data_IF_189569554044
#
_entry.id   IF_189569554044
#
_cell.length_a   1.000
_cell.length_b   1.000
_cell.length_c   1.000
_cell.angle_alpha   90.00
_cell.angle_beta   90.00
_cell.angle_gamma   90.00
#
_symmetry.space_group_name_H-M   'P 1'
#
loop_
_entity.id
_entity.type
_entity.pdbx_description
1 polymer ?
#
# COMPACT_ATOMS: atom_id res chain seq x y z
N UNK A 1 19.84 4.12 -3.43
CA UNK A 1 20.30 2.98 -2.93
C UNK A 1 19.80 1.48 -3.56
N UNK A 2 20.21 1.03 -4.02
CA UNK A 2 19.64 -0.25 -4.78
C UNK A 2 18.66 -0.95 -4.16
N UNK A 3 18.34 -1.74 -5.20
CA UNK A 3 17.20 -2.34 -4.49
C UNK A 3 17.14 -3.35 -3.59
N UNK A 4 18.77 -4.72 -3.48
CA UNK A 4 19.24 -5.39 -2.75
C UNK A 4 19.09 -4.73 -1.42
N UNK A 5 20.31 -3.45 -1.20
CA UNK A 5 20.30 -3.06 -0.10
C UNK A 5 19.16 -1.87 0.55
N UNK A 6 18.19 -2.35 -0.16
CA UNK A 6 16.63 -1.11 0.36
C UNK A 6 16.05 -3.11 1.45
N UNK A 7 15.84 -3.73 0.79
CA UNK A 7 15.40 -5.00 1.11
C UNK A 7 16.18 -5.18 2.20
N UNK A 8 17.40 -5.10 2.16
CA UNK A 8 18.28 -5.30 3.65
C UNK A 8 18.00 -4.64 4.55
N UNK A 9 17.79 -2.89 3.90
CA UNK A 9 17.41 -1.96 5.07
C UNK A 9 16.40 -2.50 5.75
N UNK A 10 14.88 -2.50 5.13
CA UNK A 10 13.72 -2.76 5.96
C UNK A 10 13.58 -3.92 6.38
N UNK A 11 14.07 -5.11 6.18
CA UNK A 11 13.88 -6.79 6.93
C UNK A 11 15.00 -6.09 8.23
N UNK A 12 16.17 -5.26 8.11
CA UNK A 12 16.66 -5.53 9.66
C UNK A 12 15.93 -4.46 10.24
N UNK A 13 15.37 -3.42 9.66
CA UNK A 13 14.19 -2.21 10.79
C UNK A 13 13.35 -3.17 11.23
N UNK A 14 12.67 -4.24 10.45
CA UNK A 14 11.61 -4.45 10.86
C UNK A 14 12.16 -6.01 12.14
N UNK A 15 13.17 -5.68 12.23
CA UNK A 15 13.58 -7.38 13.24
C UNK A 15 14.59 -6.22 14.29
N UNK A 16 15.01 -5.30 14.36
CA UNK A 16 15.43 -4.52 15.63
C UNK A 16 14.09 -3.54 15.85
N UNK A 17 12.86 -3.63 15.63
CA UNK A 17 11.89 -2.81 15.52
C UNK A 17 12.31 -0.97 15.69
N UNK A 18 12.74 -0.75 14.51
CA UNK A 18 12.84 0.65 14.66
C UNK A 18 12.23 1.26 13.26
N UNK A 19 10.67 0.94 13.56
CA UNK A 19 9.97 1.11 12.13
C UNK A 19 9.07 2.53 12.23
N UNK A 20 8.71 3.69 12.26
CA UNK A 20 8.89 5.03 12.38
C UNK A 20 7.70 5.08 11.65
N UNK A 21 7.27 4.15 11.00
CA UNK A 21 6.46 4.10 9.71
C UNK A 21 5.62 3.07 9.81
N UNK A 22 5.65 2.75 10.86
CA UNK A 22 4.79 1.13 11.54
C UNK A 22 3.70 1.35 12.65
N UNK A 23 2.51 2.36 12.22
CA UNK A 23 1.58 2.45 13.11
C UNK A 23 0.64 2.14 13.33
N UNK A 24 0.44 2.31 14.67
CA UNK A 24 -1.20 1.02 15.14
C UNK A 24 -2.15 0.86 14.97
N UNK A 25 -2.50 2.60 14.48
CA UNK A 25 -3.78 3.19 14.16
C UNK A 25 -3.61 2.81 12.54
N UNK A 26 -5.04 3.20 12.04
CA UNK A 26 -5.05 3.10 10.80
C UNK A 26 -5.53 4.52 10.22
N UNK A 27 -4.64 4.87 8.93
CA UNK A 27 -4.64 6.42 8.57
C UNK A 27 -6.24 7.02 8.48
N UNK A 28 -6.55 7.83 8.69
CA UNK A 28 -7.84 8.51 8.68
C UNK A 28 -8.81 8.39 7.28
N UNK A 29 -7.98 8.49 6.16
CA UNK A 29 -8.12 8.63 5.12
C UNK A 29 -8.79 6.92 4.87
N UNK A 30 -8.24 5.86 5.29
CA UNK A 30 -8.24 4.43 5.27
C UNK A 30 -10.01 4.17 5.99
N UNK A 31 -9.67 4.75 7.30
CA UNK A 31 -10.84 5.08 8.17
C UNK A 31 -11.90 6.00 7.10
N UNK A 32 -12.30 6.77 6.67
CA UNK A 32 -13.34 7.11 5.84
C UNK A 32 -13.53 6.22 4.77
N UNK A 33 -13.09 5.56 3.89
CA UNK A 33 -13.24 4.35 3.70
C UNK A 33 -13.65 3.33 3.74
N UNK A 34 -13.88 2.77 4.66
CA UNK A 34 -14.05 1.43 5.61
C UNK A 34 -15.35 1.87 6.10
N UNK A 35 -15.31 2.98 6.53
CA UNK A 35 -16.30 3.61 7.71
C UNK A 35 -17.41 4.73 7.84
N UNK A 36 -17.05 5.62 6.73
CA UNK A 36 -17.14 6.83 6.45
C UNK A 36 -18.35 6.79 5.71
N UNK A 37 -18.95 7.94 5.64
CA UNK A 37 -20.44 8.61 5.04
C UNK A 37 -21.03 7.41 3.85
N UNK A 38 -19.84 7.95 2.92
CA UNK A 38 -19.34 6.82 1.35
C UNK A 38 -18.41 6.39 1.59
N UNK A 39 -18.66 5.22 2.96
CA UNK A 39 -18.01 3.74 2.72
C UNK A 39 -17.80 3.25 1.78
N UNK A 40 -17.20 2.16 1.44
CA UNK A 40 -17.26 1.22 0.34
C UNK A 40 -17.89 -0.14 0.95
N UNK A 41 -18.77 -1.09 0.09
CA UNK A 41 -19.44 -2.31 1.06
C UNK A 41 -17.98 -2.51 0.92
N UNK A 42 -17.85 -3.87 1.81
CA UNK A 42 -16.70 -5.07 1.97
C UNK A 42 -16.62 -6.05 1.00
N UNK A 43 -15.84 -6.01 0.38
CA UNK A 43 -15.06 -6.54 -0.69
C UNK A 43 -13.85 -7.65 -0.36
N UNK A 44 -13.39 -7.75 -2.15
CA UNK A 44 -12.12 -8.28 -1.64
C UNK A 44 -10.82 -6.88 -1.74
N UNK A 45 -9.82 -6.80 -0.80
CA UNK A 45 -8.92 -5.83 -0.43
C UNK A 45 -7.40 -6.77 -0.78
N UNK A 46 -6.58 -5.23 -1.17
CA UNK A 46 -5.26 -5.69 -1.62
C UNK A 46 -4.17 -4.71 -1.08
N UNK A 47 -3.65 -5.12 0.32
CA UNK A 47 -2.54 -4.17 1.08
C UNK A 47 -1.54 -4.36 0.40
N UNK A 48 -0.36 -3.70 -0.35
CA UNK A 48 0.75 -3.35 -0.76
C UNK A 48 1.65 -2.56 -0.41
N UNK A 49 2.49 -3.43 -0.04
CA UNK A 49 3.43 -3.12 1.14
C UNK A 49 3.16 -2.79 2.92
N UNK A 50 2.22 -4.23 2.84
CA UNK A 50 1.48 -4.03 4.09
C UNK A 50 2.45 -4.25 5.29
N UNK A 51 3.65 -4.26 5.34
CA UNK A 51 4.61 -4.46 6.63
C UNK A 51 4.48 -5.36 7.88
N UNK A 52 3.79 -4.82 8.58
CA UNK A 52 3.18 -6.04 9.87
C UNK A 52 1.78 -5.80 10.20
N UNK A 53 1.16 -5.76 9.45
CA UNK A 53 -0.06 -5.80 8.67
C UNK A 53 -1.15 -4.76 9.37
N UNK A 54 -0.90 -3.78 10.14
CA UNK A 54 -1.92 -2.87 10.67
C UNK A 54 -3.44 -2.31 9.99
N UNK A 55 -3.18 -2.20 8.76
CA UNK A 55 -4.01 -1.76 7.89
C UNK A 55 -4.95 -2.74 7.44
N UNK A 56 -4.19 -4.08 7.66
CA UNK A 56 -4.86 -5.08 6.72
C UNK A 56 -5.48 -6.10 7.89
N UNK A 57 -5.52 -5.92 8.84
CA UNK A 57 -6.26 -6.01 10.36
C UNK A 57 -7.20 -5.58 10.30
N UNK A 58 -6.61 -4.24 10.48
CA UNK A 58 -8.10 -3.00 10.29
C UNK A 58 -9.51 -3.45 9.35
N UNK A 59 -8.71 -3.75 8.08
CA UNK A 59 -9.72 -4.12 6.99
C UNK A 59 -10.46 -5.29 7.17
N UNK A 60 -9.99 -6.36 7.81
CA UNK A 60 -10.50 -7.38 8.14
C UNK A 60 -11.49 -7.47 9.29
N UNK A 61 -10.79 -6.37 9.97
CA UNK A 61 -11.78 -6.63 11.57
C UNK A 61 -13.01 -5.53 11.07
N UNK A 62 -13.33 -5.19 9.59
CA UNK A 62 -14.09 -4.51 9.02
C UNK A 62 -14.81 -5.35 8.09
N UNK A 63 -14.81 -6.69 7.96
CA UNK A 63 -15.15 -7.56 7.26
C UNK A 63 -14.52 -8.01 5.90
N UNK A 64 -13.84 -6.78 5.31
CA UNK A 64 -12.96 -7.21 4.13
C UNK A 64 -12.10 -8.99 4.01
N UNK A 65 -12.33 -9.23 3.05
CA UNK A 65 -11.23 -10.31 2.25
C UNK A 65 -9.98 -10.10 2.10
N UNK A 66 -8.94 -9.86 2.92
CA UNK A 66 -7.62 -9.20 2.71
C UNK A 66 -6.64 -10.18 1.98
N UNK A 67 -6.17 -10.05 1.20
CA UNK A 67 -4.31 -10.21 0.74
C UNK A 67 -3.46 -8.68 1.25
N UNK A 68 -2.77 -9.11 2.12
CA UNK A 68 -1.46 -8.69 2.36
C UNK A 68 -0.32 -9.14 1.70
N UNK A 69 0.68 -7.99 1.04
CA UNK A 69 1.85 -8.20 0.63
C UNK A 69 2.82 -7.63 0.43
N UNK A 70 4.36 -8.03 1.48
CA UNK A 70 5.30 -6.93 1.56
C UNK A 70 6.42 -8.26 1.56
N UNK A 71 7.51 -7.62 0.63
CA UNK A 71 9.13 -8.41 0.59
C UNK A 71 9.77 -8.13 2.33
N UNK A 72 9.51 -7.59 3.06
CA UNK A 72 10.25 -8.23 4.36
C UNK A 72 9.60 -8.70 5.39
N UNK A 73 9.94 -10.71 4.97
CA UNK A 73 9.73 -11.58 5.52
C UNK A 73 9.60 -11.61 7.24
N UNK A 74 10.38 -11.14 7.87
CA UNK A 74 9.78 -10.23 9.42
C UNK A 74 8.86 -9.74 9.29
N UNK A 75 8.41 -8.72 8.72
CA UNK A 75 7.02 -7.75 8.79
C UNK A 75 5.79 -8.69 8.75
N UNK A 76 5.94 -9.23 7.94
CA UNK A 76 4.48 -10.52 7.31
C UNK A 76 4.94 -11.57 8.60
N UNK A 77 5.97 -12.09 8.71
CA UNK A 77 5.87 -13.19 9.80
C UNK A 77 5.01 -12.99 11.18
N UNK A 78 5.40 -11.04 11.42
CA UNK A 78 4.76 -10.40 12.42
C UNK A 78 3.31 -10.12 12.65
N UNK A 79 2.94 -9.71 11.02
CA UNK A 79 1.52 -9.61 10.65
C UNK A 79 0.40 -10.77 10.72
N UNK A 80 1.10 -11.82 10.17
CA UNK A 80 0.70 -13.36 10.57
C UNK A 80 0.48 -13.48 11.93
N UNK A 81 1.48 -13.25 12.86
CA UNK A 81 0.83 -13.34 14.42
C UNK A 81 0.27 -12.68 14.82
N UNK A 82 -0.06 -11.32 14.83
CA UNK A 82 -1.06 -10.20 15.10
C UNK A 82 -2.29 -10.51 14.32
N UNK A 83 -2.55 -11.05 13.54
CA UNK A 83 -3.96 -11.55 12.67
C UNK A 83 -4.30 -13.04 13.60
N UNK A 84 -3.81 -13.42 13.77
CA UNK A 84 -3.98 -14.96 14.24
C UNK A 84 -4.42 -14.67 15.85
N UNK A 85 -3.84 -13.74 16.53
CA UNK A 85 -4.25 -13.81 18.24
C UNK A 85 -5.48 -12.81 17.99
N UNK A 86 -6.04 -12.41 16.87
CA UNK A 86 -7.14 -11.48 16.91
C UNK A 86 -8.37 -12.56 16.10
N UNK A 87 -7.95 -13.50 16.07
CA UNK A 87 -8.85 -14.97 15.17
C UNK A 87 -9.20 -14.69 13.45
N UNK A 88 -7.87 -13.75 13.38
CA UNK A 88 -8.57 -13.06 11.37
C UNK A 88 -7.78 -14.13 11.07
N UNK A 89 -8.18 -14.38 9.47
CA UNK A 89 -8.03 -15.33 8.49
C UNK A 89 -7.89 -13.85 6.92
N UNK A 90 -6.31 -13.70 7.31
CA UNK A 90 -5.84 -12.77 6.28
C UNK A 90 -4.80 -13.31 5.29
N UNK A 91 -4.27 -13.54 4.38
CA UNK A 91 -4.01 -13.94 3.26
C UNK A 91 -2.53 -12.77 3.04
N UNK A 92 -1.84 -13.17 3.86
CA UNK A 92 -0.26 -12.47 4.29
C UNK A 92 0.98 -13.30 3.63
N UNK A 93 1.22 -12.08 2.20
CA UNK A 93 2.48 -13.07 1.50
C UNK A 93 3.99 -12.41 1.57
N UNK A 94 4.47 -13.06 1.50
CA UNK A 94 6.08 -12.26 1.20
C UNK A 94 6.68 -12.52 -0.13
N UNK A 95 6.11 -10.93 -0.92
CA UNK A 95 6.47 -11.11 -2.24
C UNK A 95 6.82 -9.87 -2.56
N UNK A 96 6.92 -9.57 -4.17
CA UNK A 96 7.34 -8.12 -4.79
C UNK A 96 6.42 -7.78 -5.28
N UNK A 97 5.82 -6.24 -4.45
CA UNK A 97 4.53 -5.35 -5.54
C UNK A 97 4.96 -5.33 -6.72
N UNK A 98 5.70 -5.51 -7.22
CA UNK A 98 6.55 -5.22 -8.72
C UNK A 98 6.29 -6.29 -9.57
N UNK A 99 5.96 -7.67 -8.98
CA UNK A 99 5.74 -9.10 -9.70
C UNK A 99 4.93 -10.21 -8.53
N UNK A 100 3.07 -9.01 -8.92
CA UNK A 100 2.20 -10.10 -7.48
C UNK A 100 1.68 -11.08 -8.31
N UNK A 101 1.69 -11.45 -10.07
CA UNK A 101 1.34 -12.38 -10.41
C UNK A 101 2.14 -13.67 -10.24
N UNK A 102 3.75 -13.52 -10.09
CA UNK A 102 4.37 -14.63 -9.68
C UNK A 102 4.27 -15.04 -8.11
N UNK A 103 3.92 -13.98 -7.64
CA UNK A 103 3.28 -14.70 -6.34
C UNK A 103 1.67 -15.15 -5.69
N UNK A 104 1.31 -15.42 -7.04
CA UNK A 104 -0.16 -16.26 -7.02
C UNK A 104 -0.76 -15.02 -6.87
N UNK A 105 -0.37 -13.32 -6.41
CA UNK A 105 -1.53 -12.71 -6.33
C UNK A 105 -2.51 -12.29 -7.12
N UNK A 106 -3.87 -12.67 -7.29
CA UNK A 106 -4.73 -12.56 -8.66
C UNK A 106 -6.15 -12.09 -7.73
N UNK A 107 -6.36 -10.68 -8.84
CA UNK A 107 -7.92 -10.14 -8.68
C UNK A 107 -8.75 -10.95 -9.02
N UNK A 108 -9.73 -10.23 -9.00
CA UNK A 108 -10.11 -8.70 -9.14
C UNK A 108 -10.45 -8.30 -7.41
N UNK A 109 -9.86 -7.61 -7.51
CA UNK A 109 -9.89 -6.30 -5.90
C UNK A 109 -10.87 -5.56 -5.98
N UNK A 110 -11.64 -5.20 -5.42
CA UNK A 110 -12.37 -3.98 -4.91
C UNK A 110 -11.78 -3.00 -4.37
N UNK A 111 -10.89 -2.73 -3.50
CA UNK A 111 -9.95 -1.77 -2.91
C UNK A 111 -8.35 -2.15 -2.85
N UNK A 112 -7.92 -1.35 -3.50
CA UNK A 112 -6.06 -1.36 -3.47
C UNK A 112 -5.99 -0.59 -2.43
N UNK A 113 -5.03 -0.68 -1.52
CA UNK A 113 -4.51 0.41 -0.35
C UNK A 113 -3.46 0.22 -0.14
N UNK A 114 -2.06 1.30 -0.80
CA UNK A 114 -0.98 2.23 -0.20
C UNK A 114 -0.48 2.79 0.67
N UNK A 115 0.31 2.40 2.05
CA UNK A 115 0.66 3.28 2.98
C UNK A 115 2.11 3.32 2.55
N UNK A 116 2.56 3.70 1.90
CA UNK A 116 3.96 4.76 1.51
C UNK A 116 5.17 3.07 0.83
N UNK A 117 4.71 1.94 0.27
CA UNK A 117 5.24 1.03 -0.52
C UNK A 117 5.69 1.99 -2.08
N UNK A 118 4.51 2.71 -2.55
CA UNK A 118 4.85 3.03 -4.23
C UNK A 118 6.00 4.45 -3.91
N UNK A 119 6.29 5.24 -2.97
CA UNK A 119 7.45 6.07 -3.07
C UNK A 119 8.66 5.79 -2.36
N UNK A 120 8.65 4.66 -1.94
CA UNK A 120 10.07 3.86 -1.79
C UNK A 120 10.50 3.18 -3.10
N UNK A 121 10.12 2.74 -4.00
CA UNK A 121 9.85 2.40 -5.58
C UNK A 121 11.21 3.54 -6.16
N UNK A 122 11.86 2.73 -6.84
CA UNK A 122 12.30 3.47 -8.22
C UNK A 122 11.52 3.74 -9.14
N UNK A 123 11.91 4.35 -10.29
CA UNK A 123 10.86 4.49 -11.46
C UNK A 123 10.59 3.34 -12.37
N UNK A 124 11.98 2.43 -12.48
CA UNK A 124 11.35 1.18 -13.38
C UNK A 124 10.26 -0.03 -12.91
N UNK A 125 10.43 0.29 -11.33
CA UNK A 125 10.08 -0.33 -10.39
C UNK A 125 8.29 0.19 -10.08
N UNK A 126 8.15 1.35 -10.08
CA UNK A 126 6.95 1.99 -10.10
C UNK A 126 6.28 2.10 -11.54
N UNK A 127 6.76 1.63 -12.66
CA UNK A 127 6.21 0.92 -13.99
C UNK A 127 5.62 0.10 -13.48
N UNK A 128 6.46 -0.94 -13.50
CA UNK A 128 6.00 -2.19 -13.23
C UNK A 128 4.79 -2.28 -12.31
N UNK A 129 4.89 -1.57 -10.64
CA UNK A 129 4.29 -1.55 -9.53
C UNK A 129 2.57 -1.40 -10.86
N UNK A 130 2.46 -0.17 -10.58
CA UNK A 130 1.37 0.72 -11.51
C UNK A 130 0.57 -0.69 -12.46
N UNK A 131 1.16 -1.35 -13.30
CA UNK A 131 1.03 -2.43 -14.39
C UNK A 131 0.28 -3.53 -13.60
N UNK A 132 1.01 -3.58 -12.64
CA UNK A 132 0.71 -4.69 -11.41
C UNK A 132 -1.02 -4.65 -10.69
N UNK A 133 -1.14 -3.16 -10.16
CA UNK A 133 -2.00 -2.60 -9.66
C UNK A 133 -2.84 -2.65 -10.27
N UNK A 134 -2.47 -2.14 -11.53
CA UNK A 134 -3.82 -1.85 -12.85
C UNK A 134 -4.24 -3.73 -12.78
N UNK A 135 -3.72 -4.76 -13.18
CA UNK A 135 -4.35 -6.29 -13.68
C UNK A 135 -4.81 -6.79 -12.49
N UNK A 136 -4.90 -5.92 -10.94
CA UNK A 136 -5.66 -7.03 -9.88
C UNK A 136 -6.72 -5.94 -9.61
N UNK A 137 -6.78 -4.83 -10.12
CA UNK A 137 -7.36 -4.25 -9.55
C UNK A 137 -9.01 -4.80 -10.57
N UNK A 138 -10.19 -4.80 -10.45
CA UNK A 138 -11.32 -5.24 -10.55
C UNK A 138 -11.88 -3.59 -11.57
N UNK A 139 -12.91 -3.78 -12.28
CA UNK A 139 -13.40 -2.37 -12.96
C UNK A 139 -14.12 -1.77 -12.00
N UNK A 140 -13.78 -0.07 -11.97
CA UNK A 140 -14.94 0.72 -10.57
C UNK A 140 -13.90 0.15 -9.41
N UNK A 141 -13.32 -0.34 -9.09
CA UNK A 141 -11.70 -0.55 -7.82
C UNK A 141 -11.41 0.52 -7.27
N UNK A 142 -11.69 0.51 -5.96
CA UNK A 142 -10.83 2.24 -5.45
C UNK A 142 -9.39 1.76 -5.52
N UNK A 143 -8.67 2.67 -5.70
CA UNK A 143 -7.26 2.55 -5.51
C UNK A 143 -7.12 3.73 -4.25
N UNK A 144 -6.47 3.59 -2.85
CA UNK A 144 -5.98 4.60 -1.86
C UNK A 144 -4.53 4.37 -1.96
N UNK A 145 -3.83 5.40 -2.37
CA UNK A 145 -2.45 5.73 -2.11
C UNK A 145 -1.64 6.59 -1.54
N UNK A 146 -1.15 6.30 -0.54
CA UNK A 146 -0.01 7.73 0.04
C UNK A 146 0.97 8.12 -0.60
N UNK A 147 1.98 9.09 -1.15
CA UNK A 147 2.99 9.20 -1.51
C UNK A 147 3.60 10.59 -0.97
N UNK A 148 5.21 10.82 -1.13
CA UNK A 148 5.52 12.19 -0.92
C UNK A 148 5.47 12.64 -1.76
N UNK A 149 5.73 13.98 -1.82
CA UNK A 149 5.51 14.85 -3.18
C UNK A 149 6.95 15.97 -2.85
N UNK A 150 7.65 15.59 -1.55
CA UNK A 150 8.70 16.52 -1.67
C UNK A 150 9.74 15.39 -0.42
N UNK A 151 11.34 15.40 -0.79
CA UNK A 151 11.75 14.88 0.12
C UNK A 151 11.77 14.50 1.75
N UNK A 152 11.23 13.99 2.32
CA UNK A 152 10.88 14.32 3.65
C UNK A 152 12.39 14.36 5.00
N UNK A 153 13.42 13.68 4.22
CA UNK A 153 14.58 13.11 4.54
C UNK A 153 15.66 13.20 3.74
N UNK A 154 15.48 14.14 2.87
CA UNK A 154 16.65 14.70 1.98
C UNK A 154 16.92 12.80 1.07
N UNK A 155 17.83 13.11 0.78
CA UNK A 155 18.62 11.62 -0.54
C UNK A 155 18.48 10.71 0.20
N UNK A 156 18.55 10.53 1.38
CA UNK A 156 18.39 9.05 1.76
C UNK A 156 17.10 8.65 2.24
N UNK A 157 15.65 9.16 2.04
CA UNK A 157 14.75 9.20 2.04
C UNK A 157 13.79 8.54 1.41
N UNK A 158 12.25 8.55 1.55
CA UNK A 158 11.59 8.21 0.47
C UNK A 158 12.32 9.64 -0.56
N UNK A 159 11.42 9.36 -1.87
CA UNK A 159 11.74 9.60 -2.66
C UNK A 159 10.32 10.72 -3.21
N UNK A 160 11.04 12.04 -3.71
CA UNK A 160 9.96 13.02 -3.98
C UNK A 160 9.04 12.65 -5.28
N UNK A 161 7.89 12.22 -5.32
CA UNK A 161 7.68 12.21 -6.62
C UNK A 161 6.31 13.11 -6.84
N UNK A 162 6.69 14.15 -8.08
CA UNK A 162 5.81 15.34 -8.08
C UNK A 162 4.00 14.72 -8.29
N UNK A 163 3.02 15.69 -8.00
CA UNK A 163 1.92 14.78 -7.93
C UNK A 163 1.38 14.43 -9.25
N UNK A 164 1.67 15.27 -10.33
CA UNK A 164 1.81 14.95 -11.75
C UNK A 164 2.27 13.95 -12.13
N UNK A 165 3.35 13.70 -11.36
CA UNK A 165 4.21 12.09 -12.06
C UNK A 165 3.39 10.89 -11.40
N UNK A 166 2.67 11.26 -10.18
CA UNK A 166 1.97 10.04 -9.53
C UNK A 166 0.94 9.55 -10.95
N UNK A 167 0.05 11.07 -11.23
CA UNK A 167 -1.40 11.34 -11.83
C UNK A 167 -1.10 10.45 -13.24
N UNK A 168 -0.16 10.82 -13.83
CA UNK A 168 0.04 10.40 -15.10
C UNK A 168 1.21 8.60 -15.31
N UNK A 169 1.56 8.41 -13.88
CA UNK A 169 1.67 7.09 -13.53
C UNK A 169 0.81 5.91 -13.64
N UNK A 170 -0.68 6.83 -13.10
CA UNK A 170 -1.69 5.39 -13.16
C UNK A 170 -2.69 6.10 -14.22
N UNK A 171 -2.60 6.74 -14.73
CA UNK A 171 -3.88 7.59 -15.89
C UNK A 171 -4.08 6.31 -17.05
N UNK A 172 -2.99 5.79 -17.60
CA UNK A 172 -4.02 5.03 -18.23
C UNK A 172 -4.78 3.77 -17.92
N UNK A 173 -5.04 3.21 -16.59
CA UNK A 173 -5.48 2.08 -16.24
C UNK A 173 -6.24 3.48 -14.67
N UNK A 174 -6.44 4.48 -14.84
CA UNK A 174 -6.91 4.78 -13.03
C UNK A 174 -7.44 6.20 -13.70
N UNK A 175 -9.12 6.46 -13.24
CA UNK A 175 -9.43 7.83 -13.17
C UNK A 175 -9.30 8.49 -11.79
N UNK A 176 -8.18 9.65 -11.36
CA UNK A 176 -8.12 10.34 -10.57
C UNK A 176 -9.64 10.73 -9.83
N UNK A 177 -9.85 10.17 -8.76
CA UNK A 177 -10.96 11.22 -8.09
C UNK A 177 -10.68 12.17 -7.03
N UNK A 178 -9.47 12.17 -6.39
CA UNK A 178 -9.26 12.99 -5.40
C UNK A 178 -7.91 12.74 -5.03
N UNK A 179 -6.95 13.80 -4.43
CA UNK A 179 -5.63 14.39 -4.54
C UNK A 179 -5.61 15.22 -3.56
N UNK A 180 -5.64 14.83 -2.15
CA UNK A 180 -5.36 15.34 -0.41
C UNK A 180 -4.46 15.78 -0.08
N UNK A 181 -4.23 16.62 0.12
CA UNK A 181 -2.75 16.85 1.00
C UNK A 181 -2.95 16.22 2.23
N UNK A 182 -2.35 15.68 2.59
CA UNK A 182 -1.62 14.96 3.93
C UNK A 182 -1.16 15.85 5.09
N UNK A 183 -1.23 15.77 6.03
CA UNK A 183 -0.08 16.56 7.15
C UNK A 183 1.24 15.39 7.42
N UNK A 184 2.06 16.88 7.81
CA UNK A 184 3.12 16.26 8.33
C UNK A 184 4.49 16.75 6.97
N UNK A 185 5.79 16.38 6.95
CA UNK A 185 6.68 16.48 6.52
C UNK A 185 6.55 15.97 5.25
N UNK A 186 7.48 16.00 4.10
CA UNK A 186 7.63 15.98 3.33
C UNK A 186 6.05 16.21 1.98
N UNK A 187 5.25 16.92 2.26
CA UNK A 187 4.13 17.57 1.53
C UNK A 187 3.34 16.10 1.35
N UNK A 188 3.32 15.05 2.14
CA UNK A 188 2.44 13.80 1.66
C UNK A 188 1.11 14.17 1.02
N UNK A 189 0.44 13.48 0.39
CA UNK A 189 -0.76 13.09 -0.49
C UNK A 189 -1.06 12.19 -0.76
N UNK A 190 -2.83 12.14 -0.32
CA UNK A 190 -3.46 10.93 -0.20
C UNK A 190 -4.04 11.04 -1.90
N UNK A 191 -3.84 9.90 -2.75
CA UNK A 191 -4.47 9.65 -4.05
C UNK A 191 -5.51 8.75 -3.84
N UNK A 192 -6.93 9.33 -4.31
CA UNK A 192 -8.25 8.14 -4.43
C UNK A 192 -8.24 8.19 -5.58
N UNK A 193 -8.15 6.85 -6.49
CA UNK A 193 -8.27 6.93 -7.68
C UNK A 193 -9.62 5.79 -8.17
N UNK A 194 -9.99 5.27 -9.10
CA UNK A 194 -11.07 4.51 -9.84
C UNK A 194 -10.19 3.49 -10.77
N UNK A 195 -10.51 2.53 -10.61
CA UNK A 195 -10.18 1.28 -12.12
C UNK A 195 -11.25 1.83 -13.18
N UNK A 196 -10.60 2.20 -14.50
CA UNK A 196 -11.36 2.68 -15.63
C UNK A 196 -11.75 0.86 -15.70
N UNK A 197 -12.97 1.03 -16.71
CA UNK A 197 -13.70 -0.05 -17.41
C UNK A 197 -12.82 -0.86 -18.35
#
# INVERSE_FOLDING_TARGET
MGWFARRLFFEVAYRVGLTPWDHADPPPELVEVIEGDRKLSPGRALDLGCGTGNSSIYMAEHGWAVTGVDFAGFAVNRARRKARARGLDIDLRRADVTQLAGAGVDGPFDLVFDLGCFHGLDAEARERYALEAARVSGDGATYLLFAFSDAPFGRRGPQAIPREAVERQFDPAFEPIAALPGTGPGAPYWYTMRRRR
#
